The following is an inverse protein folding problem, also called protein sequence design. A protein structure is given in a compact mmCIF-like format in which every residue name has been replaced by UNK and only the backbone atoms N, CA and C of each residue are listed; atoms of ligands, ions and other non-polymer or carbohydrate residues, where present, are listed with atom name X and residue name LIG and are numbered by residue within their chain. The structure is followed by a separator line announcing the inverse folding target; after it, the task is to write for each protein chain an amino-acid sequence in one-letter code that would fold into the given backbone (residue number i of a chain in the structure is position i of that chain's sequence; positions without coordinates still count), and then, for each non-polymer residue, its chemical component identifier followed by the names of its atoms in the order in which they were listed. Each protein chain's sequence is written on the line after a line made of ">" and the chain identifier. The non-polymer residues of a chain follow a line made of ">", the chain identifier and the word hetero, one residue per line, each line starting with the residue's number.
data_IF_951603477669
#
_entry.id   IF_951603477669
#
_cell.length_a   1.000
_cell.length_b   1.000
_cell.length_c   1.000
_cell.angle_alpha   90.00
_cell.angle_beta   90.00
_cell.angle_gamma   90.00
#
_symmetry.space_group_name_H-M   'P 1'
#
loop_
_entity.id
_entity.type
_entity.pdbx_description
1 polymer ?
#
# COMPACT_ATOMS: atom_id res chain seq x y z
N UNK A 1 18.17 -52.40 4.90
CA UNK A 1 18.90 -51.74 3.86
C UNK A 1 19.16 -51.53 2.72
N UNK A 2 17.91 -51.02 1.69
CA UNK A 2 16.76 -50.20 2.38
C UNK A 2 15.28 -50.46 1.23
N UNK A 3 14.48 -51.17 1.74
CA UNK A 3 13.55 -51.02 0.99
C UNK A 3 12.52 -49.92 0.88
N UNK A 4 12.43 -48.82 -0.50
CA UNK A 4 11.78 -47.85 -0.30
C UNK A 4 11.62 -46.97 -2.04
N UNK A 5 12.38 -47.57 -2.97
CA UNK A 5 12.51 -47.27 -4.35
C UNK A 5 11.66 -47.83 -5.33
N UNK A 6 10.39 -47.73 -4.98
CA UNK A 6 8.76 -48.36 -5.72
C UNK A 6 8.81 -47.03 -6.65
N UNK A 7 9.41 -46.32 -6.81
CA UNK A 7 8.74 -45.63 -8.12
C UNK A 7 7.69 -46.17 -9.11
N UNK A 8 6.47 -46.05 -8.68
CA UNK A 8 5.07 -46.40 -9.48
C UNK A 8 4.88 -45.67 -10.76
N UNK A 9 6.00 -45.96 -12.32
CA UNK A 9 5.64 -45.38 -13.54
C UNK A 9 4.63 -46.58 -14.12
N UNK A 10 3.61 -46.23 -13.69
CA UNK A 10 2.44 -46.93 -14.80
C UNK A 10 2.45 -47.01 -16.30
N UNK A 11 3.38 -47.69 -16.72
CA UNK A 11 3.96 -47.64 -18.30
C UNK A 11 2.30 -48.47 -19.24
N UNK A 12 2.13 -47.52 -19.82
CA UNK A 12 0.24 -47.57 -20.29
C UNK A 12 0.63 -47.63 -22.22
N UNK A 13 1.35 -47.21 -22.88
CA UNK A 13 2.16 -47.49 -24.23
C UNK A 13 3.09 -47.28 -24.90
N UNK A 14 3.98 -47.94 -25.71
CA UNK A 14 5.09 -47.65 -26.04
C UNK A 14 4.40 -47.81 -27.63
N UNK A 15 4.66 -46.96 -28.89
CA UNK A 15 4.58 -47.04 -30.11
C UNK A 15 5.72 -46.86 -30.81
N UNK A 16 6.32 -47.94 -31.60
CA UNK A 16 7.47 -47.98 -32.29
C UNK A 16 9.14 -47.50 -32.25
N UNK A 17 9.25 -46.46 -31.23
CA UNK A 17 10.51 -46.27 -30.87
C UNK A 17 10.01 -45.23 -29.43
N UNK A 18 9.12 -44.23 -29.27
CA UNK A 18 9.18 -43.19 -28.39
C UNK A 18 7.95 -43.87 -27.07
N UNK A 19 8.27 -43.74 -26.01
CA UNK A 19 7.52 -44.47 -24.84
C UNK A 19 7.03 -42.66 -24.31
N UNK A 20 5.68 -42.25 -23.90
CA UNK A 20 5.08 -41.34 -23.29
C UNK A 20 4.91 -41.50 -21.92
N UNK A 21 5.90 -40.46 -21.29
CA UNK A 21 5.52 -40.77 -19.57
C UNK A 21 4.48 -40.08 -19.00
N UNK A 22 3.19 -40.21 -18.84
CA UNK A 22 2.09 -39.69 -17.78
C UNK A 22 2.99 -38.75 -16.66
N UNK A 23 3.63 -37.57 -16.45
CA UNK A 23 3.81 -37.18 -14.84
C UNK A 23 2.68 -37.38 -14.43
N UNK A 24 2.33 -37.85 -13.55
CA UNK A 24 1.06 -37.79 -12.47
C UNK A 24 1.56 -36.78 -11.31
N UNK A 25 0.98 -35.39 -11.51
CA UNK A 25 0.66 -34.76 -10.52
C UNK A 25 1.06 -34.78 -9.42
N UNK A 26 2.59 -33.56 -9.36
CA UNK A 26 2.93 -32.94 -8.10
C UNK A 26 3.08 -31.73 -8.52
N UNK A 27 1.70 -30.93 -8.00
CA UNK A 27 1.71 -29.61 -7.18
C UNK A 27 1.87 -30.55 -5.75
N UNK A 28 2.74 -30.59 -5.01
CA UNK A 28 2.71 -31.27 -4.02
C UNK A 28 2.53 -29.83 -2.79
N UNK A 29 0.84 -30.05 -2.54
CA UNK A 29 0.05 -29.64 -1.76
C UNK A 29 1.62 -29.17 -0.11
N UNK A 30 1.49 -28.62 -0.15
CA UNK A 30 2.66 -28.16 0.90
C UNK A 30 1.83 -26.44 1.15
N UNK A 31 1.23 -26.49 2.22
CA UNK A 31 0.12 -25.46 2.59
C UNK A 31 0.74 -24.75 3.43
N UNK A 32 0.79 -23.54 3.10
CA UNK A 32 1.53 -21.97 3.46
C UNK A 32 1.80 -22.02 4.82
N UNK A 33 2.80 -22.32 5.26
CA UNK A 33 3.91 -22.64 6.57
C UNK A 33 3.14 -21.40 7.58
N UNK A 34 2.04 -21.04 7.89
CA UNK A 34 1.39 -19.40 8.78
C UNK A 34 2.20 -19.12 9.98
N UNK A 35 3.45 -20.17 10.50
CA UNK A 35 3.99 -19.84 11.72
C UNK A 35 5.10 -18.98 10.63
N UNK A 36 5.65 -19.26 9.80
CA UNK A 36 6.54 -18.02 9.02
C UNK A 36 6.04 -16.56 8.76
N UNK A 37 4.51 -17.20 8.26
CA UNK A 37 3.71 -15.59 8.06
C UNK A 37 3.54 -14.57 9.26
N UNK A 38 2.82 -15.22 10.27
CA UNK A 38 3.38 -14.34 11.35
C UNK A 38 3.77 -12.83 11.95
N UNK A 39 5.45 -13.34 12.05
CA UNK A 39 6.38 -12.32 11.84
C UNK A 39 6.19 -11.52 11.02
N UNK A 40 5.73 -11.61 9.74
CA UNK A 40 5.50 -10.84 8.73
C UNK A 40 4.19 -9.87 8.64
N UNK A 41 3.23 -10.84 8.70
CA UNK A 41 1.94 -10.02 8.99
C UNK A 41 1.86 -9.12 10.43
N UNK A 42 2.22 -9.41 11.48
CA UNK A 42 2.67 -8.28 12.70
C UNK A 42 3.31 -7.09 11.97
N UNK A 43 4.40 -7.00 11.49
CA UNK A 43 5.08 -6.63 10.92
C UNK A 43 4.16 -5.37 9.53
N UNK A 44 4.05 -6.18 8.73
CA UNK A 44 2.85 -5.85 8.07
C UNK A 44 1.63 -4.55 8.47
N UNK A 45 1.27 -5.48 9.82
CA UNK A 45 0.25 -4.66 10.87
C UNK A 45 0.74 -3.17 10.83
N UNK A 46 1.50 -3.28 11.73
CA UNK A 46 2.44 -2.22 12.55
C UNK A 46 2.58 -1.39 11.29
N UNK A 47 3.28 -1.19 10.08
CA UNK A 47 3.44 -0.59 9.30
C UNK A 47 1.79 -0.03 8.68
N UNK A 48 0.61 -0.79 8.65
CA UNK A 48 -0.17 -0.10 8.02
C UNK A 48 -1.10 1.27 9.18
N UNK A 49 -1.18 0.04 10.62
CA UNK A 49 -1.25 1.33 11.16
C UNK A 49 -0.70 2.87 11.92
N UNK A 50 0.62 2.62 11.88
CA UNK A 50 1.45 3.67 11.73
C UNK A 50 1.00 4.92 10.30
N UNK A 51 1.27 3.96 9.27
CA UNK A 51 0.52 4.72 7.64
C UNK A 51 -0.84 5.38 8.04
N UNK A 52 -1.83 4.52 7.98
CA UNK A 52 -2.84 5.08 7.83
C UNK A 52 -3.31 6.87 9.26
N UNK A 53 -2.63 6.32 10.42
CA UNK A 53 -2.56 6.93 11.82
C UNK A 53 -1.66 8.44 11.00
N UNK A 54 -0.40 7.99 10.84
CA UNK A 54 0.32 9.54 10.43
C UNK A 54 -0.81 10.41 9.04
N UNK A 55 -1.69 9.60 7.88
CA UNK A 55 -2.49 9.97 7.34
C UNK A 55 -3.79 10.98 7.79
N UNK A 56 -4.46 9.95 9.10
CA UNK A 56 -5.31 10.83 9.61
C UNK A 56 -4.98 11.88 10.03
N UNK A 57 -4.05 11.92 11.27
CA UNK A 57 -3.62 13.06 11.96
C UNK A 57 -3.19 14.24 10.70
N UNK A 58 -2.64 13.99 9.69
CA UNK A 58 -2.25 15.38 8.86
C UNK A 58 -3.58 15.68 8.46
N UNK A 59 -4.84 14.32 7.98
CA UNK A 59 -5.71 15.58 7.33
C UNK A 59 -6.82 16.11 8.19
N UNK A 60 -6.59 15.35 9.58
CA UNK A 60 -7.64 16.68 10.42
C UNK A 60 -6.78 18.05 10.52
N UNK A 61 -5.07 17.94 10.77
CA UNK A 61 -4.42 19.29 11.30
C UNK A 61 -4.47 20.17 9.46
N UNK A 62 -5.03 20.05 8.14
CA UNK A 62 -5.57 20.46 7.37
C UNK A 62 -6.25 20.88 6.72
N UNK A 63 -7.25 21.47 7.94
CA UNK A 63 -8.64 21.39 7.97
C UNK A 63 -9.66 20.61 7.06
N UNK A 64 -9.04 19.06 7.19
CA UNK A 64 -9.82 17.73 6.35
C UNK A 64 -9.65 18.08 4.56
N UNK A 65 -8.65 18.90 4.32
CA UNK A 65 -8.16 19.03 3.19
C UNK A 65 -6.53 17.85 3.40
N UNK A 66 -6.77 17.21 2.00
CA UNK A 66 -5.07 16.32 1.99
C UNK A 66 -4.18 17.48 1.64
N UNK A 67 -2.98 16.79 2.02
CA UNK A 67 -1.51 17.65 2.14
C UNK A 67 -1.13 17.68 1.01
N UNK A 68 -0.58 19.07 0.78
CA UNK A 68 0.56 19.56 -0.45
C UNK A 68 1.69 19.04 -0.35
N UNK A 69 2.02 18.23 -1.59
CA UNK A 69 3.91 18.13 -1.65
C UNK A 69 4.55 18.91 -2.79
N UNK A 70 5.65 19.05 -2.79
CA UNK A 70 6.15 19.33 -3.57
C UNK A 70 5.54 20.89 -4.05
N UNK A 71 5.54 21.92 -2.90
CA UNK A 71 5.36 23.18 -2.62
C UNK A 71 6.26 24.42 -3.27
N UNK A 72 6.35 24.99 -4.06
CA UNK A 72 7.36 26.34 -4.61
C UNK A 72 7.15 27.23 -3.86
N UNK A 73 8.20 28.42 -4.08
CA UNK A 73 8.27 29.43 -3.60
C UNK A 73 6.29 30.24 -3.58
N UNK A 74 5.86 30.54 -4.43
CA UNK A 74 4.90 31.24 -4.85
C UNK A 74 3.93 30.29 -4.11
N UNK A 75 3.33 29.15 -4.04
CA UNK A 75 2.37 28.42 -2.94
C UNK A 75 2.48 28.35 -1.99
N UNK A 76 4.04 28.68 -1.17
CA UNK A 76 4.43 28.73 -0.13
C UNK A 76 3.79 30.67 0.44
N UNK A 77 4.21 31.57 -0.60
CA UNK A 77 3.51 32.80 -0.39
C UNK A 77 1.89 32.77 -0.47
N UNK A 78 1.08 31.76 -1.36
CA UNK A 78 -0.09 32.07 -1.26
C UNK A 78 -0.69 31.70 -0.90
N UNK A 79 -0.52 30.25 -0.15
CA UNK A 79 -0.70 29.76 1.39
C UNK A 79 -0.59 30.97 2.77
N UNK A 80 0.53 31.42 2.68
CA UNK A 80 0.32 33.12 3.64
C UNK A 80 -0.77 33.64 3.54
N UNK A 81 -1.40 34.45 2.37
CA UNK A 81 -1.82 35.34 1.54
C UNK A 81 -3.30 34.37 2.72
N UNK A 82 -3.90 33.12 1.86
CA UNK A 82 -4.95 32.43 2.19
C UNK A 82 -4.99 32.45 3.86
N UNK A 83 -4.12 31.98 4.66
CA UNK A 83 -3.72 31.88 6.20
C UNK A 83 -4.38 33.47 6.53
N UNK A 84 -3.85 34.32 6.18
CA UNK A 84 -4.52 36.17 6.43
C UNK A 84 -5.33 36.65 6.25
N UNK A 85 -6.17 35.78 4.71
CA UNK A 85 -7.54 36.23 4.29
C UNK A 85 -8.51 35.38 4.92
N UNK A 86 -8.41 34.14 6.09
CA UNK A 86 -9.19 33.46 5.88
C UNK A 86 -8.97 32.55 7.58
N UNK A 87 -7.83 33.41 8.55
CA UNK A 87 -7.51 32.74 9.54
C UNK A 87 -7.18 31.27 9.91
N UNK A 88 -7.43 30.51 8.61
CA UNK A 88 -7.17 29.08 8.65
C UNK A 88 -6.40 28.55 8.24
N UNK A 89 -5.43 27.70 8.14
CA UNK A 89 -4.47 26.47 7.67
C UNK A 89 -4.51 26.53 6.50
N UNK A 90 -5.80 26.18 5.84
CA UNK A 90 -6.77 25.65 4.71
C UNK A 90 -7.33 26.33 4.16
N UNK A 91 -8.34 27.25 4.66
CA UNK A 91 -9.54 28.00 4.66
C UNK A 91 -9.02 28.73 3.33
N UNK A 92 -10.27 28.64 2.22
CA UNK A 92 -10.16 29.16 1.05
C UNK A 92 -11.81 29.52 1.15
N UNK A 93 -11.78 31.01 0.36
CA UNK A 93 -12.39 32.31 0.25
C UNK A 93 -12.74 32.91 -0.92
N UNK A 94 -14.13 32.84 -1.56
CA UNK A 94 -14.34 33.23 -3.08
C UNK A 94 -14.84 34.79 -2.94
N UNK A 95 -14.95 35.41 -1.35
CA UNK A 95 -15.61 36.71 -1.62
C UNK A 95 -14.66 37.40 -2.82
N UNK A 96 -15.82 38.50 -2.58
CA UNK A 96 -15.11 39.72 -3.99
C UNK A 96 -14.41 40.80 -3.09
N UNK A 97 -14.78 41.00 -1.84
CA UNK A 97 -14.15 41.71 -1.34
C UNK A 97 -13.37 41.24 0.16
N UNK A 98 -12.52 41.97 0.06
CA UNK A 98 -11.44 41.04 1.35
C UNK A 98 -11.66 41.58 2.38
N UNK A 99 -11.61 41.24 4.05
CA UNK A 99 -12.27 41.45 5.16
C UNK A 99 -11.30 42.75 5.46
N UNK A 100 -11.17 43.94 6.11
CA UNK A 100 -10.62 44.48 6.65
C UNK A 100 -9.69 44.59 7.17
N UNK A 101 -9.53 43.24 8.72
CA UNK A 101 -8.20 42.72 9.18
C UNK A 101 -7.14 42.87 8.22
N UNK A 102 -6.83 42.13 6.78
CA UNK A 102 -6.43 41.80 6.09
C UNK A 102 -5.48 43.09 5.62
N UNK A 103 -5.65 44.17 5.95
CA UNK A 103 -5.05 45.35 5.67
C UNK A 103 -3.35 45.75 6.72
N UNK A 104 -3.81 44.81 7.67
CA UNK A 104 -3.18 45.63 8.86
C UNK A 104 -2.45 44.13 9.18
N UNK A 105 -2.50 43.37 8.50
CA UNK A 105 -1.98 41.70 9.35
C UNK A 105 -0.64 41.51 8.83
#
# INVERSE_FOLDING_TARGET
>A
MDDDTKFWLKMERCHINICFYKRQDIFPVMPVPFEALLPFGIIAAMFAVTGTGLSVVKYHANDKKMPRYNLDTWESQMMQRDKQLTGSIRGQTANTTAPETFKTN
#
